data_IF_719904473370
#
_entry.id   IF_719904473370
#
_cell.length_a   1.000
_cell.length_b   1.000
_cell.length_c   1.000
_cell.angle_alpha   90.00
_cell.angle_beta   90.00
_cell.angle_gamma   90.00
#
_symmetry.space_group_name_H-M   'P 1'
#
loop_
_entity.id
_entity.type
_entity.pdbx_description
1 polymer ?
#
# COMPACT_ATOMS: atom_id res chain seq x y z
N UNK A 1 20.55 26.07 3.10
CA UNK A 1 20.38 25.15 2.46
C UNK A 1 20.06 24.58 3.21
N UNK A 2 20.52 23.99 4.26
CA UNK A 2 20.42 22.66 5.60
C UNK A 2 18.48 22.71 5.54
N UNK A 3 18.72 24.00 6.01
CA UNK A 3 17.09 24.05 6.12
C UNK A 3 16.08 24.25 5.22
N UNK A 4 16.12 24.28 4.01
CA UNK A 4 15.55 23.98 2.96
C UNK A 4 15.24 22.74 2.28
N UNK A 5 16.23 22.07 2.73
CA UNK A 5 16.75 20.63 2.50
C UNK A 5 15.78 19.74 3.59
N UNK A 6 15.86 20.14 4.59
CA UNK A 6 15.09 19.69 5.56
C UNK A 6 13.38 19.66 5.48
N UNK A 7 12.88 21.07 4.98
CA UNK A 7 11.25 21.36 4.83
C UNK A 7 11.19 20.88 3.56
N UNK A 8 11.80 20.31 2.22
CA UNK A 8 11.30 19.99 1.19
C UNK A 8 11.32 18.14 1.89
N UNK A 9 12.35 17.75 2.14
CA UNK A 9 11.82 16.37 3.07
C UNK A 9 10.19 15.87 3.14
N UNK A 10 10.55 16.87 4.58
CA UNK A 10 8.97 16.79 5.39
C UNK A 10 7.92 17.05 3.88
N UNK A 11 8.33 17.78 2.92
CA UNK A 11 6.65 18.17 2.16
C UNK A 11 6.59 16.69 0.74
N UNK A 12 8.20 16.40 0.11
CA UNK A 12 7.94 15.65 -0.77
C UNK A 12 7.59 13.89 0.06
N UNK A 13 7.97 13.61 1.51
CA UNK A 13 7.18 12.47 2.15
C UNK A 13 5.89 12.53 2.46
N UNK A 14 5.50 13.69 3.31
CA UNK A 14 4.46 13.70 3.67
C UNK A 14 2.98 14.13 2.35
N UNK A 15 3.17 14.37 1.00
CA UNK A 15 2.92 14.49 -0.16
C UNK A 15 3.10 12.96 -0.50
N UNK A 16 3.94 12.17 -0.82
CA UNK A 16 3.98 10.86 -0.83
C UNK A 16 2.91 10.17 -0.36
N UNK A 17 2.92 10.05 0.83
CA UNK A 17 1.84 9.50 2.18
C UNK A 17 0.29 9.96 1.84
N UNK A 18 0.04 11.20 1.74
CA UNK A 18 -1.09 12.21 1.24
C UNK A 18 -1.71 10.81 -0.21
N UNK A 19 -0.71 10.79 -1.08
CA UNK A 19 -1.37 10.57 -2.57
C UNK A 19 -1.40 8.92 -2.41
N UNK A 20 -0.63 7.96 -1.66
CA UNK A 20 -0.65 6.85 -0.94
C UNK A 20 -1.47 6.50 -0.36
N UNK A 21 -2.80 7.67 0.58
CA UNK A 21 -3.74 7.27 1.30
C UNK A 21 -4.82 6.96 0.63
N UNK A 22 -4.91 8.28 -0.22
CA UNK A 22 -6.35 8.29 -1.52
C UNK A 22 -6.33 6.98 -2.00
N UNK A 23 -4.57 6.44 -2.76
CA UNK A 23 -5.46 5.48 -3.36
C UNK A 23 -5.67 4.13 -2.85
N UNK A 24 -4.92 3.89 -1.61
CA UNK A 24 -5.29 3.09 -0.80
C UNK A 24 -7.10 3.19 -0.16
N UNK A 25 -7.38 4.40 0.03
CA UNK A 25 -9.01 4.00 -0.19
C UNK A 25 -9.59 3.96 -1.24
N UNK A 26 -9.89 4.25 -2.22
CA UNK A 26 -10.11 3.78 -3.18
C UNK A 26 -9.87 2.46 -3.35
N UNK A 27 -9.17 1.47 -3.41
CA UNK A 27 -8.61 0.58 -3.43
C UNK A 27 -9.31 -0.08 -2.54
N UNK A 28 -9.58 0.12 -1.13
CA UNK A 28 -10.19 -0.13 0.12
C UNK A 28 -11.85 -0.22 -0.78
N UNK A 29 -12.31 0.93 -1.32
CA UNK A 29 -13.53 1.04 -1.78
C UNK A 29 -13.87 -0.35 -2.61
N UNK A 30 -12.92 -0.17 -3.91
CA UNK A 30 -13.06 -1.27 -4.86
C UNK A 30 -13.36 -2.58 -4.61
N UNK A 31 -12.34 -2.86 -3.10
CA UNK A 31 -12.58 -4.03 -2.62
C UNK A 31 -13.64 -4.87 -1.84
N UNK A 32 -14.44 -3.89 -1.69
CA UNK A 32 -15.92 -4.27 -1.35
C UNK A 32 -16.67 -4.93 -2.52
N UNK A 33 -16.28 -4.15 -3.48
CA UNK A 33 -17.31 -5.12 -4.85
C UNK A 33 -16.84 -6.24 -4.98
N UNK A 34 -15.43 -6.31 -4.78
CA UNK A 34 -14.36 -7.32 -5.46
C UNK A 34 -14.94 -8.96 -4.57
N UNK A 35 -15.30 -9.17 -3.16
CA UNK A 35 -15.71 -9.86 -2.02
C UNK A 35 -15.89 -11.25 -2.65
N UNK A 36 -16.40 -11.24 -4.11
CA UNK A 36 -17.08 -12.04 -4.53
C UNK A 36 -16.16 -13.38 -5.13
N UNK A 37 -14.67 -12.69 -5.31
CA UNK A 37 -13.45 -13.66 -6.01
C UNK A 37 -12.56 -13.45 -5.35
N UNK A 38 -11.76 -13.81 -4.41
CA UNK A 38 -10.64 -13.58 -3.35
C UNK A 38 -9.65 -13.86 -4.20
N UNK A 39 -9.50 -14.44 -4.90
CA UNK A 39 -7.97 -14.48 -5.69
C UNK A 39 -7.72 -13.11 -6.73
N UNK A 40 -8.79 -12.24 -6.93
CA UNK A 40 -7.95 -11.15 -7.31
C UNK A 40 -7.87 -9.49 -6.56
N UNK A 41 -8.58 -10.06 -5.15
CA UNK A 41 -8.03 -8.78 -4.11
C UNK A 41 -6.57 -8.78 -4.12
N UNK A 42 -5.52 -9.43 -3.93
CA UNK A 42 -4.29 -9.37 -4.25
C UNK A 42 -3.52 -8.46 -5.42
N UNK A 43 -4.31 -8.53 -6.52
CA UNK A 43 -4.09 -8.18 -7.74
C UNK A 43 -3.88 -6.97 -7.68
N UNK A 44 -5.85 -6.33 -7.20
CA UNK A 44 -5.88 -5.02 -7.30
C UNK A 44 -4.90 -4.23 -5.85
N UNK A 45 -4.75 -4.78 -5.05
CA UNK A 45 -3.73 -3.96 -3.90
C UNK A 45 -2.23 -3.73 -4.50
N UNK A 46 -1.72 -4.54 -5.44
CA UNK A 46 -0.63 -4.60 -6.36
C UNK A 46 -0.85 -3.35 -7.16
N UNK A 47 -1.56 -3.54 -7.90
CA UNK A 47 -1.89 -2.53 -9.11
C UNK A 47 -2.12 -0.87 -8.20
N UNK A 48 -3.27 -0.70 -7.45
CA UNK A 48 -3.61 0.36 -6.47
C UNK A 48 -2.07 0.91 -6.34
N UNK A 49 -1.53 -0.03 -5.66
CA UNK A 49 -0.16 0.90 -4.82
C UNK A 49 0.60 0.96 -5.69
N UNK A 50 0.80 0.80 -6.94
CA UNK A 50 1.85 0.89 -8.14
C UNK A 50 1.08 2.17 -8.75
N UNK A 51 -0.19 2.34 -9.12
CA UNK A 51 -1.01 3.72 -9.34
C UNK A 51 -0.66 4.82 -8.59
N UNK A 52 -0.13 4.27 -6.89
CA UNK A 52 -0.06 5.40 -6.25
C UNK A 52 1.34 5.80 -6.28
N UNK A 53 2.15 5.00 -6.73
CA UNK A 53 3.49 4.99 -7.06
C UNK A 53 3.74 5.83 -8.09
N UNK A 54 3.14 5.34 -9.09
CA UNK A 54 3.70 6.51 -10.28
C UNK A 54 2.69 7.95 -10.16
N UNK A 55 1.76 7.50 -9.72
CA UNK A 55 0.82 9.07 -9.59
C UNK A 55 2.25 10.33 -8.43
N UNK A 56 2.77 9.41 -7.88
CA UNK A 56 3.54 10.49 -6.63
C UNK A 56 4.90 10.57 -7.56
N UNK A 57 5.43 9.85 -8.21
CA UNK A 57 6.30 10.58 -9.17
C UNK A 57 6.31 11.11 -10.15
N UNK A 58 5.36 11.07 -10.46
CA UNK A 58 4.34 12.34 -11.80
C UNK A 58 4.17 13.77 -11.31
N UNK A 59 4.14 13.79 -9.97
CA UNK A 59 4.12 14.99 -8.93
C UNK A 59 5.44 15.47 -8.05
N UNK A 60 6.51 14.42 -8.63
CA UNK A 60 8.07 14.53 -7.61
C UNK A 60 7.86 14.70 -6.32
N UNK A 61 6.88 13.55 -6.02
CA UNK A 61 6.52 13.35 -5.09
C UNK A 61 7.31 12.02 -4.24
N UNK A 62 7.16 11.69 -3.06
CA UNK A 62 8.16 10.15 -2.32
C UNK A 62 7.12 9.03 -3.34
N UNK A 63 7.40 9.05 -4.32
CA UNK A 63 6.97 7.72 -4.69
C UNK A 63 7.05 6.25 -3.55
N UNK A 64 7.93 5.97 -3.05
CA UNK A 64 8.01 4.80 -2.20
C UNK A 64 7.15 4.89 -0.87
N UNK A 65 7.30 6.28 -0.19
CA UNK A 65 6.28 6.30 0.86
C UNK A 65 4.43 6.40 0.27
N UNK A 66 4.77 6.97 -0.07
CA UNK A 66 2.96 6.43 -1.80
C UNK A 66 2.79 5.31 -1.56
N UNK A 67 3.31 4.42 -1.94
CA UNK A 67 3.49 2.88 -2.30
C UNK A 67 3.18 2.35 -0.73
N UNK A 68 4.00 2.74 0.17
CA UNK A 68 4.18 1.92 1.46
C UNK A 68 2.82 2.51 1.87
N UNK A 69 2.50 4.01 2.31
CA UNK A 69 1.07 4.38 2.59
C UNK A 69 -0.09 3.25 2.01
N UNK A 70 -0.35 3.40 0.96
CA UNK A 70 -1.55 2.84 -0.10
C UNK A 70 -1.22 1.43 0.59
N UNK A 71 -0.40 0.68 0.78
CA UNK A 71 -0.15 -0.26 1.49
C UNK A 71 -0.76 -0.83 2.87
N UNK A 72 -0.21 0.22 3.49
CA UNK A 72 -0.75 0.63 4.79
C UNK A 72 -2.49 0.44 5.06
N UNK A 73 -2.74 1.53 4.21
CA UNK A 73 -4.44 1.98 4.18
C UNK A 73 -5.00 0.24 3.60
N UNK A 74 -4.55 -0.36 2.98
CA UNK A 74 -5.62 -1.44 2.69
C UNK A 74 -4.72 -2.68 3.88
N UNK A 75 -4.40 -2.51 4.26
CA UNK A 75 -4.03 -3.53 5.72
C UNK A 75 -5.13 -3.98 6.50
N UNK A 76 -6.43 -3.00 6.90
CA UNK A 76 -7.71 -3.49 7.90
C UNK A 76 -8.30 -4.00 6.48
N UNK A 77 -8.11 -4.04 5.27
CA UNK A 77 -8.84 -5.40 4.42
C UNK A 77 -8.13 -6.39 4.18
N UNK A 78 -7.26 -6.66 4.30
CA UNK A 78 -5.95 -7.98 4.24
C UNK A 78 -6.88 -8.34 5.57
N UNK A 79 -6.78 -7.91 6.63
CA UNK A 79 -6.66 -8.53 7.56
C UNK A 79 -8.23 -8.80 7.53
N UNK A 80 -9.44 -8.36 7.33
CA UNK A 80 -11.04 -8.44 7.42
C UNK A 80 -11.11 -9.73 6.47
N UNK A 81 -10.09 -10.12 5.56
CA UNK A 81 -10.31 -11.27 4.47
C UNK A 81 -9.40 -12.21 5.57
N UNK A 82 -8.52 -12.26 6.53
CA UNK A 82 -7.96 -13.34 7.32
C UNK A 82 -8.78 -13.14 8.42
N UNK A 83 -9.37 -14.02 8.69
CA UNK A 83 -9.42 -14.49 9.97
C UNK A 83 -8.52 -15.40 10.81
N UNK A 84 -8.92 -15.15 12.25
CA UNK A 84 -7.62 -16.28 12.66
C UNK A 84 -6.80 -17.60 12.49
N UNK A 85 -7.04 -18.26 11.82
CA UNK A 85 -6.69 -19.46 10.66
C UNK A 85 -5.70 -18.64 9.90
N UNK A 86 -5.22 -17.73 9.52
CA UNK A 86 -4.11 -17.22 8.55
C UNK A 86 -2.96 -16.70 8.97
N UNK A 87 -2.87 -16.41 10.36
CA UNK A 87 -1.38 -16.28 11.36
C UNK A 87 -0.27 -17.38 11.12
N UNK A 88 -0.99 -18.82 10.98
CA UNK A 88 -0.53 -19.51 10.21
C UNK A 88 0.43 -19.89 8.90
N UNK A 89 -0.53 -19.32 8.12
CA UNK A 89 -0.49 -19.48 6.32
C UNK A 89 0.37 -17.93 6.33
N UNK A 90 0.53 -17.04 7.03
CA UNK A 90 1.56 -15.43 6.47
C UNK A 90 2.60 -15.85 7.19
N UNK A 91 2.81 -17.07 8.32
CA UNK A 91 4.05 -17.14 8.91
C UNK A 91 4.48 -18.29 7.87
N UNK A 92 4.07 -19.17 7.29
CA UNK A 92 4.56 -20.11 6.45
C UNK A 92 5.05 -19.43 5.67
N UNK A 93 4.26 -18.87 4.53
CA UNK A 93 4.52 -18.13 3.22
C UNK A 93 5.89 -17.36 3.66
N UNK A 94 6.14 -16.64 4.49
CA UNK A 94 6.87 -15.69 5.02
C UNK A 94 8.03 -16.91 5.14
N UNK A 95 8.16 -18.07 5.64
CA UNK A 95 9.46 -18.68 5.81
C UNK A 95 9.19 -19.67 4.31
N UNK A 96 8.72 -19.48 3.70
CA UNK A 96 8.77 -20.35 2.66
C UNK A 96 9.95 -19.34 1.35
N UNK A 97 9.73 -18.18 1.75
CA UNK A 97 10.06 -16.80 0.88
C UNK A 97 11.26 -17.21 1.75
N UNK A 98 11.81 -16.79 2.88
CA UNK A 98 13.11 -16.44 3.43
C UNK A 98 13.84 -17.96 3.25
N UNK A 99 13.15 -18.72 2.98
CA UNK A 99 14.17 -20.31 2.33
C UNK A 99 14.46 -20.21 1.44
N UNK A 100 14.48 -19.32 0.47
CA UNK A 100 15.14 -19.02 -0.84
C UNK A 100 16.20 -17.56 -0.20
#
# INVERSE_FOLDING_TARGET
DIILGFLSFFVVSLGGVFVGVVYGVIAAFTSRFTSHIRVIEPLFVFLYSYMAYLSAELFHLSGIMALIASGVVMRPYVEANISHKSHTTIKYFLKMWSSV
#
